data_IF_644195078578
#
_entry.id   IF_644195078578
#
_cell.length_a   1.000
_cell.length_b   1.000
_cell.length_c   1.000
_cell.angle_alpha   90.00
_cell.angle_beta   90.00
_cell.angle_gamma   90.00
#
_symmetry.space_group_name_H-M   'P 1'
#
loop_
_entity.id
_entity.type
_entity.pdbx_description
1 polymer ?
#
# COMPACT_ATOMS: atom_id res chain seq x y z
N UNK A 1 5.28 8.91 43.80
CA UNK A 1 6.12 9.56 41.86
C UNK A 1 6.12 7.83 41.78
N UNK A 2 6.27 7.93 40.17
CA UNK A 2 6.61 6.67 39.38
C UNK A 2 5.59 6.19 39.06
N UNK A 3 4.89 6.49 38.40
CA UNK A 3 3.81 5.81 37.09
C UNK A 3 4.56 4.65 36.11
N UNK A 4 3.91 3.84 35.62
CA UNK A 4 4.25 2.87 34.45
C UNK A 4 3.57 2.34 34.23
N UNK A 5 2.52 2.77 33.49
CA UNK A 5 1.28 2.11 32.90
C UNK A 5 1.68 1.24 31.46
N UNK A 6 1.71 0.27 31.93
CA UNK A 6 1.81 -0.38 30.46
C UNK A 6 0.82 -0.59 29.16
N UNK A 7 0.98 0.03 28.80
CA UNK A 7 0.04 -0.61 27.67
C UNK A 7 0.44 -1.42 26.49
N UNK A 8 -0.37 -1.74 26.34
CA UNK A 8 -0.77 -3.13 25.36
C UNK A 8 -1.06 -2.65 24.02
N UNK A 9 -0.41 -2.94 22.86
CA UNK A 9 -0.71 -3.02 21.43
C UNK A 9 -0.15 -4.04 20.73
N UNK A 10 -0.36 -5.53 21.05
CA UNK A 10 -0.05 -6.47 19.92
C UNK A 10 0.15 -6.07 18.66
N UNK A 11 1.58 -5.90 18.12
CA UNK A 11 1.81 -6.14 16.85
C UNK A 11 2.54 -7.76 16.65
N UNK A 12 1.88 -8.43 16.52
CA UNK A 12 1.47 -9.58 16.53
C UNK A 12 2.18 -9.77 14.70
N UNK A 13 3.02 -9.68 14.19
CA UNK A 13 3.70 -10.16 13.00
C UNK A 13 2.62 -10.68 12.30
N UNK A 14 1.94 -10.13 12.08
CA UNK A 14 0.77 -11.08 10.35
C UNK A 14 1.68 -11.88 9.47
N UNK A 15 1.45 -12.93 9.19
CA UNK A 15 2.07 -14.33 9.15
C UNK A 15 2.68 -13.20 7.17
N UNK A 16 3.97 -13.60 6.79
CA UNK A 16 4.43 -13.12 5.74
C UNK A 16 4.42 -14.25 4.48
N UNK A 17 3.63 -15.13 4.64
CA UNK A 17 3.55 -15.74 3.52
C UNK A 17 2.09 -15.74 2.91
N UNK A 18 2.38 -16.30 1.35
CA UNK A 18 1.46 -16.84 0.46
C UNK A 18 1.19 -15.80 -0.93
N UNK A 19 0.63 -14.46 -0.67
CA UNK A 19 0.79 -13.37 -1.71
C UNK A 19 1.47 -12.81 -2.26
N UNK A 20 2.42 -13.85 -3.48
CA UNK A 20 3.88 -12.69 -3.98
C UNK A 20 3.22 -11.43 -4.62
N UNK A 21 1.80 -11.64 -5.04
CA UNK A 21 0.92 -10.36 -6.08
C UNK A 21 0.83 -8.98 -4.85
N UNK A 22 0.84 -8.92 -3.86
CA UNK A 22 0.55 -8.49 -2.88
C UNK A 22 1.60 -7.30 -2.63
N UNK A 23 2.52 -8.26 -2.51
CA UNK A 23 4.36 -7.93 -2.13
C UNK A 23 4.62 -7.51 -3.74
N UNK A 24 4.17 -7.21 -4.60
CA UNK A 24 4.91 -6.93 -5.57
C UNK A 24 3.91 -5.67 -6.51
N UNK A 25 2.50 -5.64 -6.03
CA UNK A 25 2.02 -4.33 -5.94
C UNK A 25 2.53 -3.19 -4.77
N UNK A 26 2.70 -3.10 -3.13
CA UNK A 26 3.02 -2.89 -3.00
C UNK A 26 4.46 -2.35 -3.07
N UNK A 27 5.45 -3.13 -4.06
CA UNK A 27 6.80 -2.41 -4.02
C UNK A 27 6.88 -1.63 -5.51
N UNK A 28 5.88 -1.57 -5.95
CA UNK A 28 5.60 -1.17 -7.47
C UNK A 28 5.15 -0.13 -6.94
N UNK A 29 3.92 0.24 -6.37
CA UNK A 29 3.26 2.10 -6.09
C UNK A 29 4.52 2.45 -4.87
N UNK A 30 5.19 1.83 -4.11
CA UNK A 30 6.07 2.53 -3.27
C UNK A 30 7.38 2.68 -3.69
N UNK A 31 7.76 2.34 -5.38
CA UNK A 31 8.58 2.46 -6.16
C UNK A 31 8.30 3.86 -7.08
N UNK A 32 7.40 3.20 -7.62
CA UNK A 32 7.05 5.04 -8.02
C UNK A 32 6.87 6.01 -7.08
N UNK A 33 5.96 6.21 -5.92
CA UNK A 33 6.20 7.21 -4.80
C UNK A 33 7.56 7.54 -5.00
N UNK A 34 8.76 6.88 -4.20
CA UNK A 34 9.93 7.30 -4.16
C UNK A 34 10.82 7.79 -5.42
N UNK A 35 10.42 7.42 -6.49
CA UNK A 35 10.81 8.12 -8.02
C UNK A 35 10.06 8.98 -8.44
N UNK A 36 9.07 9.20 -8.08
CA UNK A 36 9.18 10.84 -8.54
C UNK A 36 8.22 12.14 -7.78
N UNK A 37 9.01 11.34 -5.82
CA UNK A 37 8.99 12.14 -4.97
C UNK A 37 7.83 12.66 -4.75
N UNK A 38 6.60 11.68 -4.55
CA UNK A 38 5.56 12.30 -4.49
C UNK A 38 4.79 12.04 -2.67
N UNK A 39 3.99 13.09 -2.23
CA UNK A 39 3.60 12.53 -1.25
C UNK A 39 2.38 11.83 -1.00
N UNK A 40 1.83 11.39 -0.06
CA UNK A 40 1.01 10.09 0.00
C UNK A 40 -0.30 10.73 -0.60
N UNK A 41 -0.96 12.02 -0.48
CA UNK A 41 -1.42 13.03 -0.41
C UNK A 41 -1.91 12.90 -2.07
N UNK A 42 -0.31 13.31 -2.95
CA UNK A 42 -0.60 13.66 -3.85
C UNK A 42 -0.60 11.67 -5.22
N UNK A 43 -0.81 10.81 -4.33
CA UNK A 43 -0.79 9.70 -5.08
C UNK A 43 -2.27 9.05 -4.83
N UNK A 44 -3.13 9.85 -3.22
CA UNK A 44 -4.32 9.90 -3.27
C UNK A 44 -5.49 10.38 -4.50
N UNK A 45 -4.73 11.74 -4.41
CA UNK A 45 -5.08 12.24 -5.71
C UNK A 45 -5.28 12.06 -7.18
N UNK A 46 -4.44 11.53 -7.39
CA UNK A 46 -3.68 10.38 -8.44
C UNK A 46 -4.45 9.55 -8.81
N UNK A 47 -4.36 8.90 -7.83
CA UNK A 47 -5.44 7.67 -8.11
C UNK A 47 -7.53 8.11 -7.56
N UNK A 48 -7.88 9.32 -7.45
CA UNK A 48 -8.72 9.43 -6.60
C UNK A 48 -9.42 8.91 -5.45
N UNK A 49 -8.40 8.43 -4.69
CA UNK A 49 -9.01 8.01 -3.05
C UNK A 49 -8.87 9.07 -2.50
N UNK A 50 -9.42 8.40 -1.36
CA UNK A 50 -9.65 9.35 -0.08
C UNK A 50 -8.21 9.07 0.40
N UNK A 51 -7.96 9.50 1.62
CA UNK A 51 -6.37 9.37 2.60
C UNK A 51 -6.53 8.48 3.64
N UNK A 52 -7.33 7.67 3.87
CA UNK A 52 -7.60 6.74 4.76
C UNK A 52 -7.49 5.27 3.71
N UNK A 53 -8.05 5.43 2.33
CA UNK A 53 -7.90 4.43 1.12
C UNK A 53 -6.77 4.53 0.60
N UNK A 54 -5.71 5.29 0.29
CA UNK A 54 -5.20 6.10 -0.09
C UNK A 54 -3.52 5.31 1.04
N UNK A 55 -3.68 5.54 1.98
CA UNK A 55 -2.18 5.10 3.16
C UNK A 55 -2.55 3.58 3.19
N UNK A 56 -3.86 3.05 3.19
CA UNK A 56 -3.88 1.40 2.87
C UNK A 56 -3.24 0.57 1.68
N UNK A 57 -3.35 1.66 0.95
CA UNK A 57 -2.88 1.05 -0.45
C UNK A 57 -1.77 1.22 -0.54
N UNK A 58 -1.16 2.12 0.26
CA UNK A 58 0.44 2.38 0.56
C UNK A 58 1.02 1.36 1.42
N UNK A 59 0.60 0.83 2.39
CA UNK A 59 0.89 -0.20 3.38
C UNK A 59 0.86 -1.39 2.91
N UNK A 60 0.21 -1.60 1.81
CA UNK A 60 -0.18 -3.07 1.44
C UNK A 60 -1.27 -3.71 1.36
N UNK A 61 -2.28 -3.10 1.92
CA UNK A 61 -3.25 -3.92 2.15
C UNK A 61 -4.63 -3.90 0.85
N UNK A 62 -3.73 -4.62 0.07
CA UNK A 62 -4.99 -4.34 -1.03
C UNK A 62 -5.49 -5.10 -1.46
N UNK A 63 -6.13 -6.49 -0.25
CA UNK A 63 -7.32 -7.21 0.46
C UNK A 63 -8.37 -6.30 0.27
N UNK A 64 -8.12 -4.94 0.72
CA UNK A 64 -9.31 -4.64 1.08
C UNK A 64 -9.94 -3.62 -0.60
N UNK A 65 -8.99 -4.07 -1.91
CA UNK A 65 -9.41 -3.66 -2.92
C UNK A 65 -10.20 -4.52 -3.80
N UNK A 66 -11.14 -3.90 -4.77
CA UNK A 66 -11.39 -5.42 -6.22
C UNK A 66 -10.01 -5.24 -7.00
N UNK A 67 -9.67 -6.47 -7.80
CA UNK A 67 -9.07 -6.71 -8.53
C UNK A 67 -9.03 -5.66 -9.94
N UNK A 68 -10.44 -5.30 -10.12
CA UNK A 68 -10.64 -4.15 -11.21
C UNK A 68 -10.33 -2.67 -10.60
N UNK A 69 -10.48 -2.11 -9.27
CA UNK A 69 -9.51 -1.41 -8.45
C UNK A 69 -8.27 -1.30 -9.22
N UNK A 70 -7.70 -2.28 -8.67
CA UNK A 70 -6.19 -2.47 -8.53
C UNK A 70 -5.62 -2.49 -10.08
N UNK A 71 -6.44 -3.04 -10.94
CA UNK A 71 -6.14 -2.59 -12.18
C UNK A 71 -5.86 -1.20 -12.91
N UNK A 72 -6.94 -0.86 -12.59
CA UNK A 72 -7.52 0.68 -12.65
C UNK A 72 -6.10 1.16 -12.04
N UNK A 73 -6.10 1.38 -11.23
CA UNK A 73 -4.68 1.90 -10.22
C UNK A 73 -3.36 1.80 -11.07
N UNK A 74 -2.83 0.97 -11.16
CA UNK A 74 -1.92 1.05 -12.15
C UNK A 74 -1.52 1.15 -13.80
N UNK A 75 -2.78 1.20 -14.46
CA UNK A 75 -2.81 1.73 -15.01
C UNK A 75 -3.30 3.31 -15.21
N UNK A 76 -3.46 4.27 -14.16
CA UNK A 76 -3.49 5.43 -14.24
C UNK A 76 -2.17 6.05 -13.48
N UNK A 77 -1.76 4.61 -12.53
CA UNK A 77 -0.54 5.60 -12.20
C UNK A 77 1.18 4.68 -13.53
N UNK A 78 0.40 4.14 -14.51
CA UNK A 78 1.65 3.71 -15.25
C UNK A 78 2.42 2.68 -15.23
N UNK A 79 2.20 1.86 -13.52
CA UNK A 79 3.33 0.95 -13.05
C UNK A 79 3.62 -0.30 -14.17
N UNK A 80 5.11 -0.12 -14.42
CA UNK A 80 4.84 -1.51 -15.00
C UNK A 80 5.23 -2.52 -13.99
N UNK A 81 4.08 -3.16 -13.67
CA UNK A 81 3.98 -4.55 -13.52
C UNK A 81 4.75 -5.57 -14.55
N UNK A 82 5.47 -6.15 -14.08
CA UNK A 82 6.71 -6.48 -15.07
C UNK A 82 5.44 -8.03 -15.35
N UNK A 83 4.69 -8.13 -16.31
CA UNK A 83 4.58 -9.42 -17.21
C UNK A 83 5.52 -10.45 -16.86
N UNK A 84 5.86 -11.01 -15.83
CA UNK A 84 6.92 -12.13 -16.07
C UNK A 84 5.82 -13.39 -17.00
N UNK A 85 5.91 -12.97 -18.08
CA UNK A 85 5.44 -14.46 -19.34
C UNK A 85 6.75 -15.15 -19.05
#
# INVERSE_FOLDING_TARGET
MKTRIKNSKEITKTPLDDNEEEKVFHQAITRYQIKNNLEEREIANKLGLDKNTAARLLRGYIENFSLDSLIGYVEKLRLPLQDKV
#
